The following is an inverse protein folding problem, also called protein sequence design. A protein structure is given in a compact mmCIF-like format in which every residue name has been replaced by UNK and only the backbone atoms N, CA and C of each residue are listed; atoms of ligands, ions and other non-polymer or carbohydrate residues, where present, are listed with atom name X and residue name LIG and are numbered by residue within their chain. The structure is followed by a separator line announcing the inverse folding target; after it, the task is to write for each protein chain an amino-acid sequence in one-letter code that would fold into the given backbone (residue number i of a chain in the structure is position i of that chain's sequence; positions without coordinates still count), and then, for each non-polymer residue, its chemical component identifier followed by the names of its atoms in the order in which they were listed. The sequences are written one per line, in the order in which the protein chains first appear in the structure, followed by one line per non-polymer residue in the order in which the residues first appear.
data_IF_147905446982
#
_entry.id   IF_147905446982
#
_cell.length_a   1.000
_cell.length_b   1.000
_cell.length_c   1.000
_cell.angle_alpha   90.00
_cell.angle_beta   90.00
_cell.angle_gamma   90.00
#
_symmetry.space_group_name_H-M   'P 1'
#
loop_
_entity.id
_entity.type
_entity.pdbx_description
1 polymer ?
#
# COMPACT_ATOMS: atom_id res chain seq x y z
N UNK A 1 -5.22 87.89 -47.45
CA UNK A 1 -4.78 87.75 -48.93
C UNK A 1 -4.38 86.37 -48.49
N UNK A 2 -4.99 85.61 -49.50
CA UNK A 2 -4.97 84.06 -49.59
C UNK A 2 -3.67 83.54 -50.26
N UNK A 3 -3.02 83.33 -49.98
CA UNK A 3 -1.70 81.84 -50.91
C UNK A 3 -2.16 80.62 -50.96
N UNK A 4 -3.07 79.59 -52.05
CA UNK A 4 -2.85 78.86 -52.33
C UNK A 4 -1.35 78.12 -52.45
N UNK A 5 -0.57 77.05 -52.34
CA UNK A 5 0.70 76.42 -52.78
C UNK A 5 -0.06 75.16 -52.50
N UNK A 6 0.58 74.01 -53.85
CA UNK A 6 -0.21 73.21 -54.41
C UNK A 6 0.38 71.52 -53.89
N UNK A 7 -0.76 71.19 -53.81
CA UNK A 7 -0.39 69.62 -53.86
C UNK A 7 0.73 68.52 -54.67
N UNK A 8 1.99 68.73 -54.26
CA UNK A 8 2.92 67.66 -54.85
C UNK A 8 2.42 66.24 -54.40
N UNK A 9 2.13 65.21 -55.38
CA UNK A 9 1.57 64.15 -55.29
C UNK A 9 3.23 63.30 -55.09
N UNK A 10 3.37 62.41 -54.36
CA UNK A 10 4.57 61.68 -53.93
C UNK A 10 3.97 60.58 -54.91
N UNK A 11 4.80 59.95 -55.61
CA UNK A 11 4.50 58.86 -56.75
C UNK A 11 5.17 57.65 -55.90
N UNK A 12 4.81 56.80 -55.27
CA UNK A 12 5.16 55.90 -54.19
C UNK A 12 5.74 54.60 -55.39
N UNK A 13 6.78 54.58 -55.89
CA UNK A 13 7.29 53.46 -56.64
C UNK A 13 7.89 52.02 -55.46
N UNK A 14 6.62 51.20 -55.90
CA UNK A 14 6.51 50.32 -55.56
C UNK A 14 7.71 49.49 -55.47
N UNK A 15 8.89 48.77 -54.61
CA UNK A 15 9.34 47.85 -54.86
C UNK A 15 8.80 46.41 -55.06
N UNK A 16 8.78 45.46 -56.05
CA UNK A 16 8.65 44.25 -56.04
C UNK A 16 10.03 43.67 -55.47
N UNK A 17 9.57 42.63 -54.88
CA UNK A 17 10.25 41.57 -53.19
C UNK A 17 10.39 39.93 -54.27
N UNK A 18 10.92 40.14 -54.77
CA UNK A 18 11.34 39.03 -55.68
C UNK A 18 11.31 37.95 -54.56
N UNK A 19 10.55 37.05 -53.74
CA UNK A 19 10.58 36.27 -52.93
C UNK A 19 11.50 34.82 -53.48
N UNK A 20 12.72 34.74 -53.15
CA UNK A 20 12.78 33.62 -53.62
C UNK A 20 12.57 32.62 -52.15
N UNK A 21 12.31 31.25 -52.57
CA UNK A 21 11.61 30.29 -52.15
C UNK A 21 12.47 29.20 -52.52
N UNK A 22 13.78 29.22 -50.75
CA UNK A 22 14.48 28.23 -50.41
C UNK A 22 13.59 26.81 -50.15
N UNK A 23 13.71 26.14 -50.83
CA UNK A 23 13.08 24.62 -50.36
C UNK A 23 13.87 24.28 -49.91
N UNK A 24 13.26 24.06 -47.68
CA UNK A 24 14.07 23.65 -47.66
C UNK A 24 13.54 22.03 -47.72
N UNK A 25 14.22 20.87 -47.23
CA UNK A 25 14.44 19.68 -47.10
C UNK A 25 13.16 19.39 -46.21
N UNK A 26 12.48 18.68 -46.07
CA UNK A 26 11.14 18.17 -45.18
C UNK A 26 11.68 17.23 -44.30
N UNK A 27 12.36 17.99 -43.06
CA UNK A 27 12.78 16.58 -42.51
C UNK A 27 12.08 16.07 -41.40
N UNK A 28 11.44 14.83 -41.71
CA UNK A 28 10.74 14.27 -41.39
C UNK A 28 10.83 14.16 -40.14
N UNK A 29 10.40 14.40 -38.96
CA UNK A 29 10.68 13.97 -37.51
C UNK A 29 9.91 13.01 -37.20
N UNK A 30 10.42 11.73 -37.07
CA UNK A 30 9.62 10.62 -36.83
C UNK A 30 9.56 10.94 -35.67
N UNK A 31 8.13 10.82 -35.23
CA UNK A 31 6.77 11.03 -34.47
C UNK A 31 7.89 10.25 -33.20
N UNK A 32 8.52 10.26 -31.81
CA UNK A 32 7.98 9.41 -30.91
C UNK A 32 6.95 9.31 -30.42
N UNK A 33 7.24 8.23 -30.86
CA UNK A 33 6.02 7.28 -30.39
C UNK A 33 5.80 7.32 -28.47
N UNK A 34 5.29 8.64 -27.98
CA UNK A 34 5.03 8.28 -26.81
C UNK A 34 4.14 7.17 -26.10
N UNK A 35 4.64 5.83 -26.09
CA UNK A 35 3.73 4.90 -25.55
C UNK A 35 3.27 5.59 -24.36
N UNK A 36 2.04 5.02 -24.30
CA UNK A 36 0.98 5.45 -22.92
C UNK A 36 1.88 5.68 -21.96
N UNK A 37 2.39 7.09 -21.39
CA UNK A 37 2.65 7.26 -20.38
C UNK A 37 1.24 6.82 -19.29
N UNK A 38 1.86 5.57 -18.69
CA UNK A 38 1.04 4.94 -17.79
C UNK A 38 1.25 6.20 -16.83
N UNK A 39 -0.03 7.40 -17.02
CA UNK A 39 -0.01 8.42 -15.79
C UNK A 39 0.08 7.43 -14.77
N UNK A 40 1.00 7.59 -13.88
CA UNK A 40 0.98 7.45 -11.97
C UNK A 40 -0.20 8.33 -12.19
N UNK A 41 -1.16 6.95 -12.19
CA UNK A 41 -2.51 7.20 -11.82
C UNK A 41 -2.37 7.89 -10.23
N UNK A 42 -2.85 9.39 -9.98
CA UNK A 42 -2.95 9.75 -8.67
C UNK A 42 -3.53 8.64 -8.04
N UNK A 43 -3.57 8.17 -6.89
CA UNK A 43 -3.82 7.20 -6.24
C UNK A 43 -5.08 7.78 -5.52
N UNK A 44 -6.19 7.38 -6.69
CA UNK A 44 -7.97 8.11 -6.25
C UNK A 44 -7.48 9.47 -5.97
N UNK A 45 -7.53 10.40 -7.23
CA UNK A 45 -7.77 11.86 -7.66
C UNK A 45 -8.95 12.31 -6.49
N UNK A 46 -8.24 12.78 -5.17
CA UNK A 46 -9.22 13.66 -3.90
C UNK A 46 -10.53 14.24 -4.30
N UNK A 47 -11.71 14.13 -5.17
CA UNK A 47 -12.49 14.35 -6.23
C UNK A 47 -13.48 15.04 -5.48
N UNK A 48 -12.62 16.07 -4.07
CA UNK A 48 -13.52 17.02 -3.67
C UNK A 48 -12.93 18.57 -3.19
N UNK A 49 -11.65 18.05 -3.96
CA UNK A 49 -10.39 19.96 -3.34
C UNK A 49 -10.31 19.76 -1.69
N UNK A 50 -10.96 18.31 -1.21
CA UNK A 50 -10.14 18.97 0.44
C UNK A 50 -9.41 18.08 0.53
N UNK A 51 -8.03 19.60 0.64
CA UNK A 51 -6.74 19.07 1.52
C UNK A 51 -6.92 17.81 2.43
N UNK A 52 -6.16 16.88 2.42
CA UNK A 52 -5.59 16.07 3.58
C UNK A 52 -5.13 17.07 4.46
N UNK A 53 -4.71 18.38 4.36
CA UNK A 53 -4.27 18.84 5.65
C UNK A 53 -5.54 19.76 6.11
N UNK A 54 -6.55 19.10 7.46
CA UNK A 54 -6.92 19.75 8.78
C UNK A 54 -6.09 20.88 8.82
N UNK A 55 -6.73 22.30 9.14
CA UNK A 55 -5.82 23.63 9.38
C UNK A 55 -4.94 23.89 8.45
N UNK A 56 -3.89 25.41 8.89
CA UNK A 56 -3.16 25.98 8.15
C UNK A 56 -1.77 25.29 8.59
N UNK A 57 -0.84 25.46 7.78
CA UNK A 57 0.97 25.00 7.72
C UNK A 57 1.08 25.36 9.02
N UNK A 58 0.57 26.77 9.96
CA UNK A 58 1.27 26.79 11.40
C UNK A 58 0.51 26.31 12.49
N UNK A 59 -1.05 25.40 11.99
CA UNK A 59 -1.33 24.76 13.25
C UNK A 59 -0.68 23.34 13.53
N UNK A 60 -0.60 23.37 15.12
CA UNK A 60 0.00 22.22 15.77
C UNK A 60 -0.97 21.03 14.98
N UNK A 61 -0.40 19.88 15.22
CA UNK A 61 -1.32 18.93 14.58
C UNK A 61 -1.72 18.21 15.69
N UNK A 62 -3.01 17.97 15.88
CA UNK A 62 -3.90 17.34 16.90
C UNK A 62 -3.52 15.71 16.82
N UNK A 63 -3.00 15.64 17.99
CA UNK A 63 -2.46 13.95 18.12
C UNK A 63 -3.52 13.71 19.10
N UNK A 64 -3.82 12.28 18.80
CA UNK A 64 -4.67 11.81 19.36
C UNK A 64 -4.32 11.46 20.77
N UNK A 65 -5.36 11.36 21.69
CA UNK A 65 -4.90 10.87 22.96
C UNK A 65 -4.66 9.47 23.44
N UNK A 66 -3.17 9.75 24.01
CA UNK A 66 -2.36 8.70 23.77
C UNK A 66 -3.08 7.29 25.07
N UNK A 67 -2.89 6.00 24.06
CA UNK A 67 -3.33 4.99 24.61
C UNK A 67 -1.94 4.14 24.28
N UNK A 68 -1.86 3.76 26.13
CA UNK A 68 -0.83 2.07 26.13
C UNK A 68 -1.02 0.98 25.54
N UNK A 69 -2.15 0.91 25.48
CA UNK A 69 -3.10 -0.75 24.86
C UNK A 69 -2.70 -1.17 23.50
N UNK A 70 -3.33 0.00 22.87
CA UNK A 70 -2.80 0.35 21.44
C UNK A 70 -1.32 0.22 20.88
N UNK A 71 -0.41 0.78 21.81
CA UNK A 71 1.15 1.04 21.43
C UNK A 71 1.76 0.14 21.69
N UNK A 72 2.01 0.42 23.47
CA UNK A 72 3.37 -0.20 24.17
C UNK A 72 2.92 -1.83 24.39
N UNK A 73 1.78 -1.93 25.02
CA UNK A 73 1.48 -3.05 25.55
C UNK A 73 1.08 -4.35 24.50
N UNK A 74 0.86 -4.04 23.02
CA UNK A 74 0.70 -4.38 21.73
C UNK A 74 1.72 -4.65 21.72
N UNK A 75 3.12 -4.19 21.48
CA UNK A 75 4.41 -4.20 21.43
C UNK A 75 4.99 -5.75 21.72
N UNK A 76 5.07 -4.79 23.61
CA UNK A 76 5.19 -5.95 24.39
C UNK A 76 4.91 -7.88 24.52
N UNK A 77 3.26 -7.37 24.30
CA UNK A 77 3.06 -8.80 24.01
C UNK A 77 3.27 -9.57 22.75
N UNK A 78 3.77 -8.96 21.66
CA UNK A 78 4.02 -9.78 20.39
C UNK A 78 5.50 -9.94 20.67
N UNK A 79 6.42 -9.05 21.11
CA UNK A 79 7.76 -9.56 21.27
C UNK A 79 8.02 -10.99 22.51
N UNK A 80 6.87 -10.77 23.87
CA UNK A 80 6.80 -11.90 24.34
C UNK A 80 6.48 -13.13 24.05
N UNK A 81 5.10 -13.39 22.99
CA UNK A 81 4.90 -14.10 22.35
C UNK A 81 5.58 -15.08 21.27
N UNK A 82 6.69 -13.90 20.12
CA UNK A 82 7.42 -13.92 19.32
C UNK A 82 8.96 -15.18 20.05
N UNK A 83 9.44 -14.18 21.25
CA UNK A 83 10.00 -14.83 22.27
C UNK A 83 10.03 -16.47 22.73
N UNK A 84 8.83 -16.54 23.19
CA UNK A 84 8.11 -17.09 23.89
C UNK A 84 8.13 -18.82 22.64
N UNK A 85 7.87 -18.31 21.37
CA UNK A 85 7.60 -19.44 20.39
C UNK A 85 9.08 -20.36 20.30
N UNK A 86 9.90 -19.59 20.37
CA UNK A 86 11.37 -20.19 20.28
C UNK A 86 11.80 -21.25 21.04
N UNK A 87 11.46 -21.60 22.56
CA UNK A 87 11.34 -22.76 23.34
C UNK A 87 10.58 -23.69 23.46
N UNK A 88 9.38 -23.17 23.09
CA UNK A 88 8.02 -23.67 22.73
C UNK A 88 8.71 -24.96 21.28
N UNK A 89 9.29 -23.96 19.96
CA UNK A 89 9.64 -24.98 19.43
C UNK A 89 10.39 -26.00 19.45
N UNK A 90 11.25 -25.59 19.83
CA UNK A 90 12.67 -26.53 20.14
C UNK A 90 12.40 -27.49 21.00
N UNK A 91 11.67 -27.59 22.24
CA UNK A 91 10.65 -28.67 23.00
C UNK A 91 9.73 -29.41 22.38
N UNK A 92 8.65 -29.14 21.15
CA UNK A 92 8.37 -30.11 20.10
C UNK A 92 9.57 -30.49 19.20
N UNK A 93 10.61 -30.16 19.01
CA UNK A 93 11.20 -30.80 18.05
C UNK A 93 11.81 -32.38 18.80
N UNK A 94 12.40 -31.52 20.34
CA UNK A 94 13.20 -32.92 21.23
C UNK A 94 12.38 -33.71 21.99
N UNK A 95 10.90 -33.08 22.10
CA UNK A 95 10.32 -34.27 23.17
C UNK A 95 9.39 -35.62 21.89
N UNK A 96 9.17 -34.43 20.33
CA UNK A 96 8.17 -35.07 19.53
C UNK A 96 6.81 -34.59 19.69
N UNK A 97 5.41 -35.88 19.95
CA UNK A 97 4.40 -35.60 20.13
C UNK A 97 4.24 -35.34 21.67
N UNK A 98 3.97 -34.63 22.11
CA UNK A 98 3.50 -33.96 23.64
C UNK A 98 2.21 -33.72 23.91
N UNK A 99 1.66 -33.73 24.22
CA UNK A 99 0.05 -33.02 24.30
C UNK A 99 -0.19 -31.80 24.84
N UNK A 100 0.19 -31.48 25.56
CA UNK A 100 0.93 -30.01 26.81
C UNK A 100 1.77 -29.11 25.69
N UNK A 101 2.74 -29.31 24.77
CA UNK A 101 3.36 -28.41 24.05
C UNK A 101 2.79 -28.59 22.50
N UNK A 102 1.94 -29.62 22.33
CA UNK A 102 1.02 -29.28 20.66
C UNK A 102 -0.37 -28.45 20.97
N UNK A 103 -0.67 -28.81 22.51
CA UNK A 103 -1.15 -27.72 22.84
C UNK A 103 -1.21 -26.16 23.14
N UNK A 104 -0.54 -25.93 23.32
CA UNK A 104 0.68 -24.56 23.71
C UNK A 104 1.11 -24.07 22.70
N UNK A 105 1.75 -25.10 21.27
CA UNK A 105 1.81 -24.24 20.32
C UNK A 105 0.61 -24.13 19.06
N UNK A 106 -0.31 -24.61 19.56
CA UNK A 106 -1.47 -24.88 18.45
C UNK A 106 -2.38 -23.41 19.36
N UNK A 107 -2.05 -22.93 20.15
CA UNK A 107 -2.56 -21.75 20.57
C UNK A 107 -1.79 -20.72 20.45
N UNK A 108 -0.40 -20.58 20.90
CA UNK A 108 0.74 -19.09 20.47
C UNK A 108 1.03 -19.13 19.09
N UNK A 109 1.18 -20.11 18.15
CA UNK A 109 1.39 -19.96 16.35
C UNK A 109 0.58 -19.41 16.03
N UNK A 110 -1.10 -19.41 15.74
CA UNK A 110 -1.74 -18.90 15.21
C UNK A 110 -2.54 -17.51 15.89
N UNK A 111 -2.26 -17.01 17.57
CA UNK A 111 -2.06 -16.13 17.65
C UNK A 111 -1.08 -14.71 17.08
N UNK A 112 0.47 -15.55 17.23
CA UNK A 112 1.15 -14.57 16.71
C UNK A 112 1.26 -14.51 15.44
N UNK A 113 0.84 -15.81 14.47
CA UNK A 113 0.50 -15.52 13.19
C UNK A 113 -0.66 -14.36 12.61
N UNK A 114 -1.64 -14.17 13.53
CA UNK A 114 -3.24 -13.13 13.74
C UNK A 114 -2.39 -12.18 13.88
N UNK A 115 -1.28 -11.77 14.59
CA UNK A 115 -1.04 -10.35 14.19
C UNK A 115 0.21 -9.52 13.43
N UNK A 116 0.82 -10.89 12.85
CA UNK A 116 1.42 -10.75 12.26
C UNK A 116 0.89 -10.25 10.28
N UNK A 117 -0.53 -11.00 10.39
CA UNK A 117 -1.54 -10.74 9.76
C UNK A 117 -2.09 -9.75 9.74
N UNK A 118 -2.52 -9.39 10.45
CA UNK A 118 -3.29 -8.19 11.61
C UNK A 118 -1.98 -6.22 10.84
N UNK A 119 -0.49 -6.78 11.09
CA UNK A 119 0.34 -5.70 10.53
C UNK A 119 0.09 -5.56 9.25
N UNK A 120 0.25 -6.76 8.60
CA UNK A 120 0.14 -7.11 6.64
C UNK A 120 -1.14 -6.09 6.45
N UNK A 121 -2.37 -6.15 6.96
CA UNK A 121 -2.98 -5.94 6.23
C UNK A 121 -3.18 -4.43 6.55
N UNK A 122 -3.01 -3.75 8.08
CA UNK A 122 -2.49 -2.59 8.57
C UNK A 122 -1.50 -1.36 7.34
N UNK A 123 -0.52 -2.12 7.12
CA UNK A 123 0.31 -1.78 6.29
C UNK A 123 -0.06 -1.17 5.08
N UNK A 124 -0.34 -2.51 4.09
CA UNK A 124 -0.86 -2.83 2.72
C UNK A 124 -2.14 -2.26 2.08
N UNK A 125 -2.93 -2.23 3.33
CA UNK A 125 -4.89 -2.50 2.82
C UNK A 125 -5.20 -0.89 3.78
N UNK A 126 -5.58 0.25 3.15
CA UNK A 126 -5.21 1.66 4.05
C UNK A 126 -6.81 1.48 3.82
N UNK A 127 -7.35 1.70 4.85
CA UNK A 127 -8.61 2.20 5.31
C UNK A 127 -9.30 3.19 4.37
N UNK A 128 -8.60 4.05 4.37
CA UNK A 128 -8.84 5.24 3.97
C UNK A 128 -8.99 5.54 2.48
N UNK A 129 -8.30 4.48 1.40
CA UNK A 129 -8.25 4.41 0.32
C UNK A 129 -9.39 2.97 0.03
N UNK A 130 -9.24 2.11 0.68
CA UNK A 130 -10.09 0.46 0.04
C UNK A 130 -11.33 0.21 1.63
N UNK A 131 -11.87 0.77 2.01
CA UNK A 131 -12.85 0.59 3.23
C UNK A 131 -13.72 -0.19 3.21
N UNK A 132 -14.00 -0.54 1.79
CA UNK A 132 -14.74 -1.97 2.62
C UNK A 132 -13.73 -3.48 2.23
N UNK A 133 -12.60 -3.30 1.30
CA UNK A 133 -11.78 -4.46 1.89
C UNK A 133 -11.02 -4.36 3.04
N UNK A 134 -10.65 -3.32 3.76
CA UNK A 134 -9.91 -3.38 4.80
C UNK A 134 -10.85 -4.14 5.79
N UNK A 135 -11.97 -3.19 5.96
CA UNK A 135 -13.32 -4.31 6.74
C UNK A 135 -13.11 -6.15 6.85
N UNK A 136 -13.60 -6.12 5.35
CA UNK A 136 -13.50 -7.72 5.10
C UNK A 136 -12.13 -8.36 5.30
N UNK A 137 -11.26 -7.68 5.21
CA UNK A 137 -10.02 -8.58 5.30
C UNK A 137 -9.17 -8.34 7.16
N UNK A 138 -10.12 -7.22 7.77
CA UNK A 138 -9.64 -7.35 9.38
C UNK A 138 -11.07 -8.30 9.76
N UNK A 139 -12.25 -8.30 9.37
CA UNK A 139 -13.01 -9.30 10.10
C UNK A 139 -12.72 -10.92 9.54
N UNK A 140 -13.17 -10.70 8.27
CA UNK A 140 -11.83 -12.22 7.59
C UNK A 140 -10.90 -12.64 8.44
N UNK A 141 -9.89 -12.56 8.62
CA UNK A 141 -8.54 -12.70 9.23
C UNK A 141 -9.22 -13.38 10.96
N UNK A 142 -10.04 -12.24 11.45
CA UNK A 142 -10.27 -12.56 12.92
C UNK A 142 -10.83 -14.01 12.81
N UNK A 143 -11.93 -14.54 11.79
CA UNK A 143 -12.63 -15.50 11.60
C UNK A 143 -11.88 -16.42 11.41
N UNK A 144 -10.98 -16.24 10.67
CA UNK A 144 -10.10 -17.00 10.17
C UNK A 144 -8.87 -18.14 11.30
N UNK A 145 -8.48 -17.00 12.10
CA UNK A 145 -8.33 -17.24 13.45
C UNK A 145 -8.87 -17.79 14.09
N UNK A 146 -10.08 -17.86 14.47
CA UNK A 146 -10.67 -18.99 15.17
C UNK A 146 -11.18 -20.25 14.77
N UNK A 147 -11.27 -20.24 13.13
CA UNK A 147 -11.44 -21.54 12.57
C UNK A 147 -10.08 -22.12 12.99
N UNK A 148 -8.90 -22.02 12.53
CA UNK A 148 -7.87 -22.25 12.58
C UNK A 148 -7.41 -22.61 14.39
N UNK A 149 -8.08 -21.94 15.84
CA UNK A 149 -7.68 -22.30 16.49
C UNK A 149 -8.29 -23.27 16.97
N UNK A 150 -9.55 -23.49 16.62
CA UNK A 150 -10.62 -24.59 16.70
C UNK A 150 -10.07 -25.75 15.94
N UNK A 151 -9.46 -25.57 14.67
CA UNK A 151 -8.45 -26.47 14.47
C UNK A 151 -7.69 -27.46 14.93
N UNK A 152 -6.80 -26.45 15.33
CA UNK A 152 -5.85 -26.64 16.01
C UNK A 152 -6.34 -27.45 17.43
N UNK A 153 -7.36 -27.18 18.04
CA UNK A 153 -7.70 -28.14 19.39
C UNK A 153 -8.33 -29.44 18.93
N UNK A 154 -8.84 -29.37 17.55
CA UNK A 154 -9.21 -30.69 17.09
C UNK A 154 -8.56 -31.38 16.93
N UNK A 155 -7.36 -31.32 16.49
CA UNK A 155 -6.39 -31.73 16.17
C UNK A 155 -5.55 -32.79 17.14
N UNK A 156 -5.28 -31.54 18.25
CA UNK A 156 -4.53 -31.77 19.42
C UNK A 156 -5.43 -32.88 20.70
N UNK A 157 -6.40 -32.85 20.33
CA UNK A 157 -7.62 -33.42 21.66
C UNK A 157 -8.36 -35.05 20.76
N UNK A 158 -8.41 -34.84 19.36
CA UNK A 158 -9.48 -35.87 18.85
C UNK A 158 -8.72 -36.68 17.95
N UNK A 159 -7.23 -36.09 17.64
CA UNK A 159 -6.56 -36.75 16.41
C UNK A 159 -5.11 -36.98 16.68
N UNK A 160 -4.17 -37.46 15.69
CA UNK A 160 -2.71 -37.79 16.55
C UNK A 160 -2.29 -36.38 16.85
N UNK A 161 -2.41 -35.12 17.16
CA UNK A 161 -1.91 -34.37 17.21
C UNK A 161 -1.01 -33.49 16.26
N UNK A 162 -0.54 -32.10 16.32
CA UNK A 162 0.23 -31.24 15.24
C UNK A 162 1.84 -31.58 15.12
N UNK A 163 2.96 -32.01 15.95
CA UNK A 163 3.75 -32.51 16.01
C UNK A 163 3.84 -33.99 15.04
N UNK A 164 3.35 -34.89 15.27
CA UNK A 164 3.00 -35.82 14.68
C UNK A 164 2.40 -35.89 13.67
N UNK A 165 1.73 -35.31 13.38
CA UNK A 165 1.29 -34.91 11.30
C UNK A 165 2.32 -34.57 10.90
N UNK A 166 2.97 -33.47 11.11
CA UNK A 166 4.33 -32.48 11.02
C UNK A 166 5.54 -33.76 10.87
N UNK A 167 5.94 -34.47 11.88
CA UNK A 167 6.75 -36.25 11.54
C UNK A 167 6.26 -36.71 10.60
N UNK A 168 4.91 -37.59 10.73
CA UNK A 168 4.08 -38.28 9.43
C UNK A 168 4.40 -37.60 7.99
N UNK A 169 3.97 -36.10 8.07
CA UNK A 169 4.20 -35.40 6.53
C UNK A 169 5.95 -35.45 5.86
N UNK A 170 6.45 -35.34 6.90
CA UNK A 170 8.02 -35.12 6.44
C UNK A 170 8.68 -36.66 5.93
N UNK A 171 7.66 -37.94 6.02
CA UNK A 171 8.12 -38.80 5.85
C UNK A 171 7.33 -39.38 4.68
N UNK A 172 6.60 -38.99 4.60
CA UNK A 172 5.35 -39.01 3.76
C UNK A 172 6.06 -39.31 1.54
#
# INVERSE_FOLDING_TARGET
MNFRFLNTTQRLVRPTINTFRVALPAFQTAGFHAGRILSIQPTKAVRDGASYIKGTVNDPVELPARDKVAGAYHWDFERLLAVGLIPLTIASVVNGAHPITDLALGIALPIHAHIGYDAIVTDYLPARRNPILYKVSTWGLRGATLLVLVGCYQFNTNDIGMAELVKRAWHA
#
